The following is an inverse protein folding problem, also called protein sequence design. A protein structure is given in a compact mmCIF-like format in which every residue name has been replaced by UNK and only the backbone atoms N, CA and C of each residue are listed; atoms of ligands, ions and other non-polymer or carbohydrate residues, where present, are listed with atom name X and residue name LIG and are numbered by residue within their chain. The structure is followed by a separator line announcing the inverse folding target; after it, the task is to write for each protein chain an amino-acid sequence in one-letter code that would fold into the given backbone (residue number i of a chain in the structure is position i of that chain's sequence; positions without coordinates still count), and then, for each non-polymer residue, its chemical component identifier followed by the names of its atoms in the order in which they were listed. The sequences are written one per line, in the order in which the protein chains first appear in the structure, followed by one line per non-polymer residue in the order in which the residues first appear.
data_IF_011369715149
#
_entry.id   IF_011369715149
#
_cell.length_a   1.000
_cell.length_b   1.000
_cell.length_c   1.000
_cell.angle_alpha   90.00
_cell.angle_beta   90.00
_cell.angle_gamma   90.00
#
_symmetry.space_group_name_H-M   'P 1'
#
loop_
_entity.id
_entity.type
_entity.pdbx_description
1 polymer ?
#
# COMPACT_ATOMS: atom_id res chain seq x y z
N UNK A 1 16.05 -15.69 -1.11
CA UNK A 1 15.91 -15.47 -0.05
C UNK A 1 14.64 -14.74 0.11
N UNK A 2 13.72 -15.23 0.81
CA UNK A 2 12.66 -14.55 0.98
C UNK A 2 13.42 -13.45 2.20
N UNK A 3 13.55 -12.15 1.54
CA UNK A 3 13.91 -11.18 1.93
C UNK A 3 12.37 -10.94 3.15
N UNK A 4 13.06 -10.43 4.39
CA UNK A 4 12.16 -10.83 5.65
C UNK A 4 11.67 -9.35 5.84
N UNK A 5 10.10 -9.77 4.71
CA UNK A 5 9.04 -8.24 4.44
C UNK A 5 8.63 -8.31 5.91
N UNK A 6 9.04 -6.78 6.19
CA UNK A 6 7.99 -6.74 7.45
C UNK A 6 6.50 -6.91 7.23
N UNK A 7 5.94 -6.68 8.38
CA UNK A 7 4.16 -6.80 8.41
C UNK A 7 4.09 -5.60 7.57
N UNK A 8 4.80 -4.45 7.71
CA UNK A 8 4.46 -3.02 6.76
C UNK A 8 4.45 -3.37 5.40
N UNK A 9 5.55 -3.78 4.79
CA UNK A 9 5.93 -3.77 3.15
C UNK A 9 5.22 -4.74 3.38
N UNK A 10 4.12 -5.96 3.55
CA UNK A 10 3.28 -6.81 3.08
C UNK A 10 2.06 -6.08 2.82
N UNK A 11 1.23 -5.28 3.70
CA UNK A 11 0.31 -4.34 4.04
C UNK A 11 0.31 -3.37 2.73
N UNK A 12 1.45 -3.00 2.65
CA UNK A 12 1.45 -2.05 1.71
C UNK A 12 1.63 -2.26 -0.13
N UNK A 13 2.17 -3.65 -0.40
CA UNK A 13 2.13 -4.10 -1.43
C UNK A 13 0.43 -4.59 -1.73
N UNK A 14 -0.08 -5.32 0.00
CA UNK A 14 -1.36 -5.65 -0.56
C UNK A 14 -2.46 -4.45 -1.22
N UNK A 15 -2.31 -3.47 -0.28
CA UNK A 15 -3.17 -2.03 -0.65
C UNK A 15 -2.81 -1.38 -2.17
N UNK A 16 -1.60 -1.83 -2.60
CA UNK A 16 -1.53 -1.23 -4.27
C UNK A 16 -2.23 -2.07 -4.72
N UNK A 17 -1.74 -3.83 -4.37
CA UNK A 17 -2.28 -4.35 -5.59
C UNK A 17 -3.79 -4.32 -5.57
N UNK A 18 -4.81 -4.11 -3.98
CA UNK A 18 -6.41 -3.71 -4.44
C UNK A 18 -6.54 -3.02 -5.00
N UNK A 19 -5.94 -1.19 -5.22
CA UNK A 19 -6.38 -0.12 -5.50
C UNK A 19 -6.28 -0.31 -6.58
N UNK A 20 -4.83 -0.93 -7.34
CA UNK A 20 -5.15 -1.31 -8.77
C UNK A 20 -5.71 -1.92 -9.33
N UNK A 21 -6.27 -2.67 -8.60
CA UNK A 21 -7.42 -4.02 -8.80
C UNK A 21 -8.59 -3.13 -9.23
N UNK A 22 -8.63 -2.18 -8.39
CA UNK A 22 -9.95 -1.52 -8.24
C UNK A 22 -10.56 -0.58 -9.11
N UNK A 23 -9.31 0.48 -9.46
CA UNK A 23 -9.28 1.86 -9.75
C UNK A 23 -8.72 2.39 -10.94
N UNK A 24 -7.11 0.52 -11.52
CA UNK A 24 -6.38 0.85 -12.73
C UNK A 24 -5.18 1.50 -11.46
N UNK A 25 -5.48 2.07 -10.79
CA UNK A 25 -4.19 2.85 -10.51
C UNK A 25 -4.18 2.98 -8.85
N UNK A 26 -3.15 2.86 -8.29
CA UNK A 26 -3.16 3.47 -7.29
C UNK A 26 -2.44 4.96 -6.69
N UNK A 27 -2.68 5.79 -6.12
CA UNK A 27 -1.96 7.17 -5.92
C UNK A 27 -1.76 7.10 -4.48
N UNK A 28 -0.59 7.74 -4.11
CA UNK A 28 -0.04 7.92 -2.62
C UNK A 28 -1.45 8.04 -1.76
N UNK A 29 -2.08 9.12 -2.17
CA UNK A 29 -3.63 9.54 -1.20
C UNK A 29 -4.25 8.41 -0.84
N UNK A 30 -4.76 7.75 -1.75
CA UNK A 30 -5.35 6.57 -1.82
C UNK A 30 -4.74 5.66 -0.73
N UNK A 31 -3.51 5.33 -1.03
CA UNK A 31 -2.91 4.26 -0.29
C UNK A 31 -2.81 5.04 1.20
N UNK A 32 -2.32 6.26 1.41
CA UNK A 32 -2.39 6.51 2.88
C UNK A 32 -4.01 6.75 3.75
N UNK A 33 -5.02 7.01 3.04
CA UNK A 33 -6.29 6.74 3.10
C UNK A 33 -6.48 4.94 3.51
N UNK A 34 -6.26 4.21 2.94
CA UNK A 34 -6.27 2.69 2.85
C UNK A 34 -5.47 2.32 4.15
N UNK A 35 -4.16 2.85 4.48
CA UNK A 35 -3.80 1.84 5.62
C UNK A 35 -3.73 2.77 6.70
N UNK A 36 -4.84 4.19 6.89
CA UNK A 36 -4.45 5.07 7.42
C UNK A 36 -3.44 5.48 8.25
N UNK A 37 -2.58 5.94 7.38
CA UNK A 37 -1.63 6.86 7.28
C UNK A 37 -1.47 7.80 7.14
N UNK A 38 -0.44 8.90 7.52
CA UNK A 38 -0.18 10.45 6.73
C UNK A 38 0.27 10.14 5.39
N UNK A 39 -0.31 11.16 4.56
CA UNK A 39 0.19 10.81 3.04
C UNK A 39 1.78 11.01 2.95
N UNK A 40 2.50 11.99 4.11
CA UNK A 40 3.99 12.35 4.29
C UNK A 40 4.53 10.65 4.53
N UNK A 41 3.67 9.96 4.75
CA UNK A 41 4.76 8.81 5.52
C UNK A 41 4.31 7.03 4.49
N UNK A 42 3.67 7.58 3.50
CA UNK A 42 3.63 6.56 2.14
C UNK A 42 4.71 6.64 1.09
#
# INVERSE_FOLDING_TARGET
MRETLTQSIEDYLKAIYELTLKDGRASTTQLADYLQVTPASV
#
